data_IF_442126799929
#
_entry.id   IF_442126799929
#
_cell.length_a   1.000
_cell.length_b   1.000
_cell.length_c   1.000
_cell.angle_alpha   90.00
_cell.angle_beta   90.00
_cell.angle_gamma   90.00
#
_symmetry.space_group_name_H-M   'P 1'
#
loop_
_entity.id
_entity.type
_entity.pdbx_description
1 polymer ?
#
# COMPACT_ATOMS: atom_id res chain seq x y z
N UNK A 1 -35.02 -70.01 12.98
CA UNK A 1 -35.60 -68.73 13.67
C UNK A 1 -34.75 -67.84 14.70
N UNK A 2 -35.25 -66.43 14.61
CA UNK A 2 -34.27 -65.47 14.82
C UNK A 2 -33.84 -65.41 15.99
N UNK A 3 -32.97 -64.52 17.16
CA UNK A 3 -32.91 -63.69 18.44
C UNK A 3 -32.37 -62.73 17.79
N UNK A 4 -33.10 -61.43 18.35
CA UNK A 4 -32.17 -60.01 18.05
C UNK A 4 -32.07 -59.61 18.97
N UNK A 5 -30.94 -58.86 18.66
CA UNK A 5 -30.09 -57.78 19.84
C UNK A 5 -29.45 -56.66 19.25
N UNK A 6 -30.48 -55.89 19.87
CA UNK A 6 -30.13 -54.38 19.54
C UNK A 6 -29.34 -53.92 19.69
N UNK A 7 -28.26 -52.99 19.33
CA UNK A 7 -27.48 -52.21 19.85
C UNK A 7 -27.29 -50.97 18.71
N UNK A 8 -28.25 -49.95 18.32
CA UNK A 8 -27.79 -48.38 18.00
C UNK A 8 -27.56 -47.72 18.69
N UNK A 9 -27.15 -46.36 18.25
CA UNK A 9 -25.77 -45.36 18.69
C UNK A 9 -24.57 -45.75 18.66
N UNK A 10 -23.62 -44.81 18.06
CA UNK A 10 -23.85 -43.12 17.91
C UNK A 10 -22.80 -42.99 16.59
N UNK A 11 -23.74 -42.55 15.61
CA UNK A 11 -23.11 -41.56 14.48
C UNK A 11 -23.40 -40.27 15.08
N UNK A 12 -22.25 -39.42 15.62
CA UNK A 12 -22.07 -38.11 15.85
C UNK A 12 -20.33 -37.80 16.35
N UNK A 13 -20.10 -37.61 15.36
CA UNK A 13 -19.03 -35.97 15.99
C UNK A 13 -18.74 -35.63 14.28
N UNK A 14 -19.67 -35.32 13.82
CA UNK A 14 -19.04 -33.93 12.87
C UNK A 14 -18.31 -32.51 13.68
N UNK A 15 -17.19 -33.06 13.56
CA UNK A 15 -16.82 -31.75 13.59
C UNK A 15 -16.98 -30.35 13.82
N UNK A 16 -17.68 -29.40 14.15
CA UNK A 16 -17.86 -28.17 14.22
C UNK A 16 -16.24 -27.33 14.37
N UNK A 17 -15.80 -27.68 13.63
CA UNK A 17 -14.39 -27.15 13.19
C UNK A 17 -14.69 -25.71 13.28
N UNK A 18 -14.63 -24.85 14.83
CA UNK A 18 -14.08 -23.81 15.35
C UNK A 18 -13.01 -22.95 14.21
N UNK A 19 -13.07 -21.97 13.08
CA UNK A 19 -12.24 -21.47 12.26
C UNK A 19 -10.85 -20.67 13.27
N UNK A 20 -9.91 -21.48 12.56
CA UNK A 20 -8.66 -20.98 13.03
C UNK A 20 -8.58 -19.83 13.06
N UNK A 21 -7.58 -19.23 14.37
CA UNK A 21 -7.52 -18.03 14.64
C UNK A 21 -7.16 -17.34 12.96
N UNK A 22 -5.94 -17.53 12.17
CA UNK A 22 -5.52 -18.05 11.07
C UNK A 22 -6.51 -17.27 9.84
N UNK A 23 -7.94 -18.07 10.16
CA UNK A 23 -8.68 -18.14 8.86
C UNK A 23 -9.37 -17.20 9.28
N UNK A 24 -9.94 -16.76 10.73
CA UNK A 24 -10.59 -15.39 10.89
C UNK A 24 -10.44 -14.26 10.65
N UNK A 25 -8.80 -13.79 11.18
CA UNK A 25 -7.90 -13.31 10.50
C UNK A 25 -7.64 -12.48 8.83
N UNK A 26 -7.75 -13.83 8.15
CA UNK A 26 -7.49 -14.22 6.81
C UNK A 26 -8.99 -13.37 6.26
N UNK A 27 -10.09 -13.97 6.94
CA UNK A 27 -11.25 -13.66 6.24
C UNK A 27 -11.43 -12.13 6.56
N UNK A 28 -11.36 -11.30 8.03
CA UNK A 28 -11.46 -10.07 8.09
C UNK A 28 -10.65 -9.10 7.17
N UNK A 29 -9.34 -9.19 7.11
CA UNK A 29 -8.57 -8.96 6.30
C UNK A 29 -8.83 -8.67 5.06
N UNK A 30 -9.38 -9.97 4.28
CA UNK A 30 -10.04 -9.73 2.90
C UNK A 30 -11.68 -8.86 2.77
N UNK A 31 -12.06 -8.85 3.49
CA UNK A 31 -13.02 -8.22 3.73
C UNK A 31 -12.78 -6.45 3.87
N UNK A 32 -11.51 -6.23 4.53
CA UNK A 32 -11.18 -4.66 4.87
C UNK A 32 -10.28 -4.26 3.69
N UNK A 33 -9.77 -5.46 2.83
CA UNK A 33 -9.17 -5.52 1.74
C UNK A 33 -9.95 -5.02 0.28
N UNK A 34 -11.30 -5.77 0.18
CA UNK A 34 -12.43 -5.40 -0.83
C UNK A 34 -13.14 -4.56 -0.34
N UNK A 35 -13.30 -3.88 1.16
CA UNK A 35 -13.74 -2.58 1.54
C UNK A 35 -13.54 -1.72 0.38
N UNK A 36 -12.12 -1.36 0.00
CA UNK A 36 -11.26 -0.31 -0.54
C UNK A 36 -11.81 -0.04 -2.03
N UNK A 37 -12.28 -0.99 -2.51
CA UNK A 37 -12.52 -0.75 -4.15
C UNK A 37 -14.09 -0.20 -4.29
N UNK A 38 -14.63 -1.06 -3.11
CA UNK A 38 -16.21 -0.68 -3.02
C UNK A 38 -16.47 0.75 -2.74
N UNK A 39 -15.88 1.35 -2.27
CA UNK A 39 -15.45 3.07 -1.31
C UNK A 39 -16.11 4.10 -2.44
N UNK A 40 -14.87 3.47 -3.96
CA UNK A 40 -14.90 4.56 -5.04
C UNK A 40 -16.14 4.18 -6.13
N UNK A 41 -16.87 3.33 -5.45
CA UNK A 41 -18.25 3.52 -6.08
C UNK A 41 -19.26 4.70 -6.73
N UNK A 42 -18.74 5.18 -5.68
CA UNK A 42 -19.66 6.48 -5.51
C UNK A 42 -18.88 7.85 -5.94
N UNK A 43 -17.40 8.02 -6.40
CA UNK A 43 -16.62 8.97 -6.11
C UNK A 43 -16.50 9.65 -4.86
N UNK A 44 -16.57 8.77 -3.83
CA UNK A 44 -16.80 9.73 -2.72
C UNK A 44 -15.52 9.45 -1.99
N UNK A 45 -14.18 9.76 -2.15
CA UNK A 45 -12.75 9.42 -1.43
C UNK A 45 -12.47 9.42 -0.08
N UNK A 46 -13.54 9.96 0.51
CA UNK A 46 -13.92 9.88 2.02
C UNK A 46 -13.71 8.78 2.75
N UNK A 47 -14.85 7.88 1.93
CA UNK A 47 -14.81 6.51 2.20
C UNK A 47 -13.70 5.92 1.87
N UNK A 48 -13.09 6.04 0.68
CA UNK A 48 -11.87 5.68 0.81
C UNK A 48 -10.82 5.21 1.69
N UNK A 49 -10.53 6.95 2.36
CA UNK A 49 -10.01 7.20 2.93
C UNK A 49 -10.21 6.88 4.71
N UNK A 50 -11.43 6.06 5.02
CA UNK A 50 -11.87 6.05 6.36
C UNK A 50 -11.83 4.03 6.35
N UNK A 51 -11.60 3.46 4.89
CA UNK A 51 -11.60 2.14 4.28
C UNK A 51 -10.24 1.90 4.61
N UNK A 52 -9.62 2.40 4.31
CA UNK A 52 -8.06 2.38 4.73
C UNK A 52 -7.30 2.77 6.12
N UNK A 53 -8.22 3.60 6.63
CA UNK A 53 -7.92 3.76 8.05
C UNK A 53 -8.27 2.64 8.58
N UNK A 54 -9.62 1.76 8.16
CA UNK A 54 -9.90 0.60 9.29
C UNK A 54 -8.68 -0.38 8.76
N UNK A 55 -8.42 -0.28 7.19
CA UNK A 55 -7.26 -1.50 6.98
C UNK A 55 -6.19 -1.43 7.71
N UNK A 56 -5.97 -0.37 7.85
CA UNK A 56 -4.48 -0.15 8.63
C UNK A 56 -4.06 0.00 10.16
N UNK A 57 -5.70 0.35 10.59
CA UNK A 57 -5.78 0.00 11.55
C UNK A 57 -5.84 -1.84 12.29
N UNK A 58 -6.62 -2.45 11.35
CA UNK A 58 -6.59 -3.66 11.60
C UNK A 58 -5.15 -4.36 11.72
N UNK A 59 -4.60 -4.24 10.80
CA UNK A 59 -3.40 -4.62 10.53
C UNK A 59 -2.34 -4.69 11.72
N UNK A 60 -2.32 -3.41 12.10
CA UNK A 60 -1.73 -2.92 13.23
C UNK A 60 -2.36 -3.40 14.89
N UNK A 61 -3.67 -3.86 14.83
CA UNK A 61 -3.96 -4.49 15.79
C UNK A 61 -3.15 -5.86 15.54
N UNK A 62 -3.28 -6.34 14.60
CA UNK A 62 -2.24 -7.74 14.39
C UNK A 62 -0.83 -7.85 14.81
N UNK A 63 -0.07 -6.81 14.10
CA UNK A 63 0.84 -6.63 14.65
C UNK A 63 1.74 -6.62 15.99
N UNK A 64 0.52 -5.71 16.49
CA UNK A 64 0.52 -5.19 18.28
C UNK A 64 0.31 -6.67 19.28
N UNK A 65 -0.84 -7.58 18.52
CA UNK A 65 -0.58 -8.58 19.43
C UNK A 65 0.34 -9.86 19.46
N UNK A 66 0.89 -10.13 18.32
CA UNK A 66 2.15 -10.66 17.84
C UNK A 66 3.47 -10.27 18.62
N UNK A 67 3.41 -8.75 18.33
CA UNK A 67 4.61 -7.94 18.82
C UNK A 67 4.47 -7.82 20.77
N UNK A 68 3.28 -8.76 21.27
CA UNK A 68 2.85 -8.68 22.50
C UNK A 68 3.01 -10.17 23.33
N UNK A 69 2.69 -11.08 21.96
CA UNK A 69 2.68 -12.64 22.57
C UNK A 69 4.30 -12.88 21.91
N UNK A 70 4.56 -13.44 23.06
CA UNK A 70 6.38 -14.93 22.56
C UNK A 70 5.54 -15.51 21.36
N UNK A 71 6.46 -14.77 20.25
CA UNK A 71 6.46 -15.36 19.17
C UNK A 71 6.32 -17.15 19.02
N UNK A 72 5.59 -17.83 18.47
CA UNK A 72 5.33 -18.98 18.47
C UNK A 72 5.35 -19.49 17.02
N UNK A 73 5.20 -20.87 16.49
CA UNK A 73 5.02 -21.45 15.06
C UNK A 73 3.78 -20.65 14.36
N UNK A 74 2.51 -20.40 15.35
CA UNK A 74 1.01 -19.48 14.89
C UNK A 74 1.31 -18.45 14.67
N UNK A 75 1.91 -17.53 15.01
CA UNK A 75 2.61 -15.98 14.86
C UNK A 75 3.16 -16.17 13.20
N UNK A 76 3.70 -17.08 12.88
CA UNK A 76 4.42 -17.12 11.66
C UNK A 76 3.68 -17.66 10.15
N UNK A 77 2.35 -18.28 10.59
CA UNK A 77 2.04 -18.68 9.70
C UNK A 77 0.40 -17.49 9.57
N UNK A 78 -0.10 -17.08 10.87
CA UNK A 78 -0.91 -15.95 10.72
C UNK A 78 -0.03 -14.72 9.88
N UNK A 79 1.27 -14.46 9.85
CA UNK A 79 1.72 -13.09 9.22
C UNK A 79 2.02 -13.23 8.27
N UNK A 80 2.06 -14.77 7.50
CA UNK A 80 2.78 -15.12 5.99
C UNK A 80 1.35 -14.89 5.30
N UNK A 81 0.14 -15.33 5.80
CA UNK A 81 -1.27 -15.73 5.77
C UNK A 81 -1.39 -13.82 5.09
N UNK A 82 -1.44 -13.11 6.35
CA UNK A 82 -2.09 -11.91 5.93
C UNK A 82 -0.89 -11.39 4.67
N UNK A 83 0.11 -11.30 4.68
CA UNK A 83 1.00 -10.92 3.95
C UNK A 83 0.66 -10.97 2.28
N UNK A 84 0.26 -12.64 2.47
CA UNK A 84 -0.11 -13.38 1.18
C UNK A 84 -1.43 -13.26 0.55
N UNK A 85 -2.13 -12.29 1.26
CA UNK A 85 -3.60 -11.75 0.87
C UNK A 85 -3.26 -10.83 0.64
N UNK A 86 -2.49 -9.72 1.14
CA UNK A 86 -2.04 -8.18 1.13
C UNK A 86 -1.57 -8.35 -0.50
N UNK A 87 -0.64 -9.31 -0.83
CA UNK A 87 0.65 -9.20 -1.96
C UNK A 87 -0.70 -9.77 -3.29
N UNK A 88 -1.57 -10.69 -2.84
CA UNK A 88 -2.21 -11.35 -4.11
C UNK A 88 -3.38 -10.07 -4.20
N UNK A 89 -3.89 -9.44 -3.50
CA UNK A 89 -4.92 -8.59 -3.45
C UNK A 89 -4.27 -7.14 -4.43
N UNK A 90 -3.02 -6.71 -3.86
CA UNK A 90 -2.32 -5.64 -4.84
C UNK A 90 -1.67 -6.05 -6.09
N UNK A 91 -1.21 -7.21 -6.38
CA UNK A 91 -1.00 -7.66 -7.56
C UNK A 91 -2.18 -7.97 -8.41
N UNK A 92 -3.11 -7.62 -8.00
CA UNK A 92 -4.53 -8.51 -8.99
C UNK A 92 -4.48 -7.20 -9.72
N UNK A 93 -4.71 -7.15 -11.29
CA UNK A 93 -5.40 -6.60 -12.41
C UNK A 93 -6.94 -6.08 -12.25
N UNK A 94 -7.25 -6.28 -11.00
CA UNK A 94 -8.75 -6.22 -10.83
C UNK A 94 -8.78 -4.61 -9.82
N UNK A 95 -8.03 -4.20 -9.19
CA UNK A 95 -7.49 -3.07 -7.92
C UNK A 95 -7.50 -2.12 -9.10
N UNK A 96 -8.51 -0.77 -8.91
CA UNK A 96 -8.85 0.78 -9.64
C UNK A 96 -7.31 1.06 -9.35
N UNK A 97 -6.10 1.68 -10.23
CA UNK A 97 -5.03 2.54 -10.05
C UNK A 97 -5.18 3.72 -9.06
N UNK A 98 -6.21 3.84 -8.84
CA UNK A 98 -6.70 5.21 -7.60
C UNK A 98 -6.39 4.41 -6.54
N UNK A 99 -6.94 2.71 -5.69
CA UNK A 99 -6.91 2.60 -4.57
C UNK A 99 -5.70 2.24 -4.71
N UNK A 100 -4.65 1.52 -5.72
CA UNK A 100 -3.26 1.08 -5.12
C UNK A 100 -2.39 2.65 -5.04
N UNK A 101 -3.05 3.85 -5.27
CA UNK A 101 -2.34 4.68 -5.32
C UNK A 101 -2.71 5.10 -3.84
N UNK A 102 -3.81 5.50 -3.43
CA UNK A 102 -4.11 6.07 -2.49
C UNK A 102 -3.64 4.47 -0.99
N UNK A 103 -3.11 3.15 -1.24
CA UNK A 103 -3.00 2.07 -0.20
C UNK A 103 -1.36 2.60 -0.08
N UNK A 104 -0.79 3.06 -1.51
CA UNK A 104 0.53 2.99 -1.51
C UNK A 104 1.06 3.93 -0.32
N UNK A 105 0.43 5.18 0.30
CA UNK A 105 0.60 6.42 0.91
C UNK A 105 0.67 5.09 2.71
N UNK A 106 0.19 4.24 3.20
CA UNK A 106 -0.42 3.52 4.19
C UNK A 106 0.75 2.57 4.29
N UNK A 107 -0.01 1.53 3.35
CA UNK A 107 0.31 0.02 3.29
C UNK A 107 2.13 -0.60 3.33
N UNK A 108 3.18 0.25 2.42
CA UNK A 108 4.27 0.41 2.92
C UNK A 108 4.70 0.03 4.34
N UNK A 109 4.19 1.26 5.27
CA UNK A 109 4.30 1.56 6.51
C UNK A 109 4.05 0.06 7.25
N UNK A 110 2.95 -0.08 6.87
CA UNK A 110 1.73 -1.06 7.89
C UNK A 110 2.86 -2.58 7.54
N UNK A 111 2.98 -3.13 5.95
CA UNK A 111 3.53 -4.32 5.54
C UNK A 111 5.40 -4.57 6.57
N UNK A 112 5.57 -3.44 6.54
CA UNK A 112 7.04 -3.04 7.05
C UNK A 112 7.13 -3.96 8.69
N UNK A 113 6.05 -3.78 9.08
CA UNK A 113 5.97 -4.20 10.15
C UNK A 113 5.88 -5.74 10.47
N UNK A 114 5.95 -6.65 9.40
CA UNK A 114 5.30 -7.92 9.59
C UNK A 114 7.27 -8.52 9.10
N UNK A 115 7.74 -7.90 8.39
CA UNK A 115 9.16 -8.42 7.93
C UNK A 115 9.67 -8.84 9.08
N UNK A 116 9.82 -8.51 10.42
CA UNK A 116 10.44 -9.39 11.45
C UNK A 116 9.89 -10.21 12.28
N UNK A 117 8.89 -10.84 11.59
CA UNK A 117 7.81 -11.92 12.26
C UNK A 117 8.83 -13.19 12.04
N UNK A 118 9.53 -13.52 10.75
CA UNK A 118 10.12 -14.87 10.07
C UNK A 118 10.60 -14.75 9.18
N UNK A 119 11.48 -15.93 8.96
CA UNK A 119 12.46 -15.72 7.56
C UNK A 119 11.86 -15.59 6.35
N UNK A 120 11.02 -15.56 5.90
CA UNK A 120 10.03 -15.93 4.88
C UNK A 120 9.16 -13.87 4.75
N UNK A 121 9.15 -13.90 5.86
CA UNK A 121 7.99 -12.50 5.91
C UNK A 121 8.97 -11.16 5.21
N UNK A 122 10.16 -11.01 4.87
CA UNK A 122 11.04 -9.80 4.80
C UNK A 122 10.59 -9.96 2.53
N UNK A 123 11.17 -11.25 2.20
CA UNK A 123 10.83 -11.05 1.17
C UNK A 123 9.20 -11.15 0.17
N UNK A 124 8.37 -11.37 1.30
CA UNK A 124 7.14 -11.51 0.79
C UNK A 124 6.57 -9.83 0.67
N UNK A 125 7.21 -8.84 1.76
CA UNK A 125 6.86 -7.68 2.12
C UNK A 125 7.80 -6.66 1.03
N UNK A 126 8.86 -7.26 0.86
CA UNK A 126 9.37 -6.91 -0.33
C UNK A 126 8.76 -7.17 -1.38
N UNK A 127 8.50 -8.00 -2.07
CA UNK A 127 7.61 -8.01 -3.16
C UNK A 127 6.45 -7.05 -3.41
N UNK A 128 5.42 -7.05 -2.26
CA UNK A 128 4.80 -5.84 -1.79
C UNK A 128 4.92 -4.68 -1.94
N UNK A 129 6.04 -4.25 -1.96
CA UNK A 129 6.65 -2.83 -2.01
C UNK A 129 7.20 -2.83 -3.27
N UNK A 130 7.62 -3.96 -4.04
CA UNK A 130 7.80 -3.89 -5.60
C UNK A 130 6.92 -3.48 -5.99
N UNK A 131 5.44 -4.08 -6.16
CA UNK A 131 4.46 -3.81 -7.01
C UNK A 131 3.69 -2.37 -6.65
N UNK A 132 3.93 -1.82 -5.64
CA UNK A 132 3.79 -0.34 -5.56
C UNK A 132 4.52 0.31 -6.18
N UNK A 133 5.83 -0.29 -6.29
CA UNK A 133 7.02 0.65 -7.32
C UNK A 133 6.89 0.71 -8.62
N UNK A 134 6.40 -0.27 -8.91
CA UNK A 134 5.96 -0.63 -10.81
C UNK A 134 4.39 -0.10 -11.00
N UNK A 135 3.54 -0.04 -9.95
CA UNK A 135 2.16 0.30 -10.53
C UNK A 135 1.70 1.89 -9.82
N UNK A 136 2.29 2.45 -9.03
CA UNK A 136 2.54 3.76 -8.80
C UNK A 136 3.51 4.60 -8.66
N UNK A 137 4.33 4.23 -9.59
CA UNK A 137 5.32 4.89 -10.40
C UNK A 137 6.86 4.72 -9.13
N UNK A 138 8.03 4.79 -9.70
CA UNK A 138 9.21 4.50 -8.42
C UNK A 138 9.84 6.14 -8.10
N UNK A 139 9.26 6.96 -8.76
CA UNK A 139 9.42 8.21 -8.35
C UNK A 139 8.59 8.86 -7.75
N UNK A 140 7.25 8.55 -7.63
CA UNK A 140 5.98 8.80 -6.63
C UNK A 140 6.53 8.11 -5.39
N UNK A 141 6.65 6.74 -5.51
CA UNK A 141 7.29 5.86 -4.25
C UNK A 141 8.53 6.39 -3.42
N UNK A 142 9.25 7.36 -3.99
CA UNK A 142 10.15 7.69 -3.14
C UNK A 142 10.12 8.13 -2.04
N UNK A 143 9.42 9.44 -1.84
CA UNK A 143 9.16 10.47 -0.68
C UNK A 143 8.31 9.47 0.30
N UNK A 144 7.36 8.29 -0.26
CA UNK A 144 6.47 7.66 0.93
C UNK A 144 7.56 6.73 1.11
N UNK A 145 8.21 5.96 0.84
CA UNK A 145 9.54 4.95 1.43
C UNK A 145 10.15 5.86 2.21
N UNK A 146 10.76 7.23 1.91
CA UNK A 146 11.42 7.71 2.50
C UNK A 146 10.32 7.92 4.19
N UNK A 147 9.25 8.37 3.74
CA UNK A 147 8.30 8.86 5.51
C UNK A 147 7.97 7.11 5.66
N UNK A 148 7.98 6.04 5.14
CA UNK A 148 7.99 4.77 6.05
C UNK A 148 9.47 5.15 6.64
N UNK A 149 10.33 5.09 6.30
CA UNK A 149 11.57 4.71 7.39
C UNK A 149 11.49 5.83 8.37
N UNK A 150 11.20 7.20 7.99
CA UNK A 150 11.16 7.51 9.32
C UNK A 150 10.11 7.38 10.46
N UNK A 151 9.02 6.89 10.41
CA UNK A 151 8.27 6.48 11.20
C UNK A 151 8.78 5.73 12.39
N UNK A 152 8.20 6.04 13.47
CA UNK A 152 8.83 5.08 14.70
C UNK A 152 8.24 4.19 14.73
N UNK A 153 8.90 3.17 14.62
CA UNK A 153 8.83 1.31 14.85
C UNK A 153 8.96 0.95 16.30
N UNK A 154 8.65 2.41 17.34
CA UNK A 154 9.27 2.00 18.55
C UNK A 154 8.54 0.35 19.25
N UNK A 155 7.68 -0.54 18.75
CA UNK A 155 7.25 -1.97 18.90
C UNK A 155 8.11 -2.81 18.73
N UNK A 156 8.94 -2.33 17.49
CA UNK A 156 9.91 -3.81 16.88
C UNK A 156 11.36 -2.74 17.13
N UNK A 157 11.97 -3.28 17.96
CA UNK A 157 13.50 -3.08 18.06
C UNK A 157 14.36 -3.98 17.33
N UNK A 158 13.73 -4.43 16.14
CA UNK A 158 14.35 -5.56 15.67
C UNK A 158 14.61 -4.80 14.44
N UNK A 159 16.00 -4.49 13.52
CA UNK A 159 16.14 -4.11 11.68
C UNK A 159 15.73 -4.48 11.07
N UNK A 160 15.17 -5.73 11.03
CA UNK A 160 14.30 -5.93 10.30
C UNK A 160 12.75 -5.32 9.37
N UNK A 161 12.72 -4.84 10.83
CA UNK A 161 11.29 -3.73 9.75
C UNK A 161 11.80 -2.31 8.72
N UNK A 162 13.43 -2.30 8.57
CA UNK A 162 13.93 -1.53 7.58
C UNK A 162 14.32 -2.42 6.38
N UNK A 163 14.65 -3.97 6.04
CA UNK A 163 14.48 -4.25 4.64
C UNK A 163 14.31 -4.26 4.41
N UNK A 164 12.68 -4.35 4.19
CA UNK A 164 11.67 -4.22 2.79
C UNK A 164 11.96 -2.55 2.27
N UNK A 165 11.88 -2.13 3.45
CA UNK A 165 12.00 -0.15 3.14
C UNK A 165 13.12 -0.28 2.07
N UNK A 166 14.47 -0.47 2.15
CA UNK A 166 15.77 -0.09 2.26
C UNK A 166 15.70 -1.01 0.55
N UNK A 167 15.58 -2.09 0.75
CA UNK A 167 15.35 -2.97 -0.67
C UNK A 167 14.44 -2.70 -1.79
N UNK A 168 12.91 -1.19 -1.42
CA UNK A 168 12.47 -0.96 -1.85
C UNK A 168 12.97 0.59 -2.57
N UNK A 169 13.89 1.08 -1.65
CA UNK A 169 14.71 2.39 -2.48
C UNK A 169 15.88 1.67 -2.86
N UNK A 170 16.50 1.32 -2.89
CA UNK A 170 16.93 0.93 -3.91
C UNK A 170 17.03 0.16 -5.31
N UNK A 171 15.85 -0.60 -4.95
CA UNK A 171 15.00 -0.19 -6.66
C UNK A 171 14.39 0.65 -7.20
N UNK A 172 13.80 1.46 -6.12
CA UNK A 172 13.24 3.17 -6.83
C UNK A 172 14.57 4.06 -7.24
N UNK A 173 15.79 3.66 -7.04
CA UNK A 173 16.72 4.50 -7.48
C UNK A 173 17.51 3.82 -8.72
N UNK A 174 17.62 2.21 -8.92
CA UNK A 174 18.10 1.76 -10.19
C UNK A 174 17.07 1.73 -11.09
N UNK A 175 15.65 1.94 -10.98
CA UNK A 175 14.83 2.32 -11.74
C UNK A 175 15.13 3.78 -12.45
N UNK A 176 15.31 4.91 -11.54
CA UNK A 176 15.18 5.86 -11.92
C UNK A 176 16.49 6.32 -12.95
N UNK A 177 17.69 5.56 -12.64
CA UNK A 177 18.93 5.76 -12.98
C UNK A 177 18.82 5.04 -14.35
N UNK A 178 18.26 3.79 -14.84
CA UNK A 178 18.10 3.10 -16.14
C UNK A 178 16.79 3.89 -17.03
N UNK A 179 16.40 4.98 -16.59
CA UNK A 179 15.40 5.99 -17.32
C UNK A 179 16.09 7.26 -17.90
N UNK A 180 17.35 7.61 -16.65
CA UNK A 180 17.83 8.78 -17.36
C UNK A 180 19.07 8.31 -18.32
N UNK A 181 19.57 7.21 -18.48
CA UNK A 181 20.26 6.75 -19.49
C UNK A 181 19.80 6.68 -21.00
N UNK A 182 18.21 7.11 -20.76
CA UNK A 182 18.03 6.22 -22.33
C UNK A 182 17.14 7.41 -23.25
N UNK A 183 17.55 8.70 -22.29
CA UNK A 183 17.40 10.06 -23.12
C UNK A 183 18.57 10.37 -23.70
N UNK A 184 18.80 10.17 -25.19
CA UNK A 184 19.98 10.96 -25.81
C UNK A 184 19.54 12.69 -25.25
N UNK A 185 20.48 13.14 -24.60
CA UNK A 185 20.47 14.73 -24.52
C UNK A 185 20.69 15.07 -26.36
N UNK A 186 20.15 16.53 -26.70
CA UNK A 186 19.84 16.49 -28.10
C UNK A 186 20.88 18.04 -27.50
N UNK A 187 22.24 17.28 -28.11
CA UNK A 187 23.50 18.58 -28.46
C UNK A 187 23.36 19.96 -28.12
N UNK A 188 24.42 20.29 -27.66
CA UNK A 188 25.46 21.34 -27.13
C UNK A 188 24.59 22.90 -27.70
N UNK A 189 24.35 23.47 -26.54
CA UNK A 189 24.12 25.18 -26.71
C UNK A 189 25.51 25.27 -26.29
N UNK A 190 26.05 26.66 -27.22
CA UNK A 190 27.43 27.34 -26.91
C UNK A 190 26.39 28.78 -25.65
N UNK A 191 27.36 28.91 -24.64
CA UNK A 191 26.90 30.02 -24.20
C UNK A 191 26.99 31.61 -25.30
N UNK A 192 25.96 32.07 -24.91
CA UNK A 192 26.44 33.72 -25.97
C UNK A 192 25.51 34.39 -24.83
N UNK A 193 26.93 35.03 -24.64
CA UNK A 193 26.22 36.59 -23.61
C UNK A 193 25.97 37.54 -24.03
N UNK A 194 25.12 38.61 -23.60
CA UNK A 194 25.14 40.01 -23.98
C UNK A 194 23.65 40.43 -24.41
N UNK A 195 22.87 40.93 -23.41
CA UNK A 195 22.19 42.40 -23.74
C UNK A 195 20.92 43.10 -24.91
N UNK A 196 20.10 42.57 -24.02
CA UNK A 196 18.58 43.61 -24.66
C UNK A 196 17.73 43.43 -25.57
N UNK A 197 16.56 43.45 -25.17
CA UNK A 197 15.70 44.29 -26.03
C UNK A 197 14.19 43.65 -25.33
N UNK A 198 13.76 44.44 -24.29
CA UNK A 198 12.06 44.64 -24.28
C UNK A 198 11.33 44.80 -25.64
N UNK A 199 10.30 43.98 -25.97
CA UNK A 199 9.38 44.00 -26.93
C UNK A 199 8.15 43.29 -26.59
N UNK A 200 7.37 43.58 -26.35
CA UNK A 200 5.69 43.49 -26.06
C UNK A 200 5.06 41.91 -27.33
N UNK A 201 4.45 41.34 -26.76
CA UNK A 201 3.14 40.62 -27.76
C UNK A 201 1.96 40.19 -26.96
N UNK A 202 0.68 41.53 -27.79
CA UNK A 202 -0.51 41.40 -26.61
C UNK A 202 -0.97 40.63 -27.78
N UNK A 203 -2.21 39.60 -27.24
CA UNK A 203 -3.43 39.03 -27.28
C UNK A 203 -3.78 38.73 -28.77
N UNK A 204 -4.15 37.16 -29.04
CA UNK A 204 -5.61 36.69 -29.28
C UNK A 204 -5.70 35.19 -29.32
N UNK A 205 -5.76 34.25 -28.71
CA UNK A 205 -7.44 33.47 -28.86
C UNK A 205 -7.67 32.74 -30.29
N UNK A 206 -7.82 31.45 -30.15
CA UNK A 206 -8.47 30.98 -30.92
C UNK A 206 -8.90 29.66 -29.76
N UNK A 207 -10.07 29.37 -29.39
CA UNK A 207 -10.61 28.12 -28.91
C UNK A 207 -10.96 27.51 -29.71
N UNK A 208 -10.80 26.21 -29.95
CA UNK A 208 -11.59 24.93 -30.75
C UNK A 208 -11.15 23.70 -30.56
N UNK A 209 -12.03 23.08 -29.14
CA UNK A 209 -13.17 22.23 -28.39
C UNK A 209 -12.16 21.06 -28.82
N UNK A 210 -11.76 20.11 -27.88
CA UNK A 210 -11.93 18.60 -28.08
C UNK A 210 -12.12 18.15 -26.61
N UNK A 211 -13.41 17.91 -26.30
CA UNK A 211 -13.76 17.25 -24.78
C UNK A 211 -13.61 15.81 -24.78
N UNK A 212 -12.13 15.85 -24.49
CA UNK A 212 -11.33 14.23 -23.73
C UNK A 212 -10.70 15.01 -22.48
N UNK A 213 -10.60 16.36 -22.37
CA UNK A 213 -9.44 16.69 -21.07
C UNK A 213 -10.27 16.76 -19.93
N UNK A 214 -11.71 17.02 -19.82
CA UNK A 214 -12.52 17.26 -18.12
C UNK A 214 -11.98 16.36 -16.92
N UNK A 215 -12.06 14.99 -17.65
CA UNK A 215 -12.26 13.96 -16.77
C UNK A 215 -10.87 14.01 -16.33
N UNK A 216 -9.81 14.02 -16.96
CA UNK A 216 -8.07 13.86 -16.81
C UNK A 216 -7.88 14.82 -16.20
N UNK A 217 -8.57 16.04 -16.06
CA UNK A 217 -7.75 17.59 -15.47
C UNK A 217 -8.79 17.20 -13.97
N UNK A 218 -10.19 16.88 -13.53
CA UNK A 218 -10.44 16.75 -12.38
C UNK A 218 -9.66 15.90 -11.91
N UNK A 219 -9.48 14.53 -12.31
CA UNK A 219 -8.90 13.63 -11.86
C UNK A 219 -7.36 13.81 -11.11
N UNK A 220 -6.54 14.11 -11.85
CA UNK A 220 -4.88 14.86 -11.75
C UNK A 220 -5.14 16.22 -10.74
N UNK A 221 -6.06 16.69 -10.62
CA UNK A 221 -6.16 17.90 -9.46
C UNK A 221 -6.92 17.20 -8.37
N UNK A 222 -7.99 16.08 -8.32
CA UNK A 222 -8.32 15.34 -7.18
C UNK A 222 -7.10 14.17 -6.59
N UNK A 223 -6.03 13.84 -7.76
CA UNK A 223 -4.76 12.76 -7.07
C UNK A 223 -4.13 13.84 -6.09
N UNK A 224 -3.45 15.31 -7.00
CA UNK A 224 -3.23 16.55 -5.88
C UNK A 224 -3.59 16.80 -5.09
N UNK A 225 -5.26 16.80 -4.73
CA UNK A 225 -5.75 17.14 -3.88
C UNK A 225 -5.60 16.04 -2.52
N UNK A 226 -5.38 14.85 -2.70
CA UNK A 226 -5.13 13.46 -1.91
C UNK A 226 -4.00 13.91 -1.49
N UNK A 227 -2.56 13.58 -2.38
CA UNK A 227 -1.60 13.49 -1.90
C UNK A 227 -1.55 15.13 -1.58
N UNK A 228 -1.79 16.01 -1.07
CA UNK A 228 -2.12 16.90 -0.10
C UNK A 228 -2.47 17.00 1.02
N UNK A 229 -3.82 16.03 0.86
CA UNK A 229 -4.64 15.87 2.31
C UNK A 229 -3.96 14.88 2.96
N UNK A 230 -3.27 14.25 2.99
CA UNK A 230 -2.66 12.83 2.97
C UNK A 230 -1.16 13.19 3.38
N UNK A 231 -0.67 13.79 2.96
CA UNK A 231 0.98 14.59 3.20
C UNK A 231 0.46 15.69 4.31
N UNK A 232 -0.68 16.41 4.40
CA UNK A 232 -1.28 17.18 5.89
C UNK A 232 -1.62 16.29 6.60
N UNK A 233 -2.17 14.95 6.48
CA UNK A 233 -2.25 13.74 7.92
C UNK A 233 -1.09 13.21 8.42
N UNK A 234 -0.21 13.00 7.40
CA UNK A 234 0.74 12.53 8.07
C UNK A 234 1.75 13.10 9.53
N UNK A 235 1.73 14.62 8.13
CA UNK A 235 2.09 15.81 9.20
C UNK A 235 1.23 15.83 10.77
N UNK A 236 0.30 15.96 10.71
CA UNK A 236 -0.57 16.34 11.85
C UNK A 236 -0.60 15.16 13.18
N UNK A 237 -1.11 13.39 12.33
CA UNK A 237 -0.13 12.96 13.29
C UNK A 237 0.43 12.98 14.02
N UNK A 238 1.96 13.10 13.11
CA UNK A 238 3.70 13.49 14.13
C UNK A 238 3.59 14.65 15.21
N UNK A 239 2.90 15.82 15.33
CA UNK A 239 2.25 16.45 16.07
C UNK A 239 1.29 15.86 17.40
N UNK A 240 0.73 15.48 17.41
CA UNK A 240 0.07 14.19 18.59
C UNK A 240 0.85 13.12 19.02
N UNK A 241 1.87 13.22 18.86
CA UNK A 241 2.86 11.94 19.92
C UNK A 241 4.07 13.17 20.75
N UNK A 242 3.77 14.52 20.72
CA UNK A 242 4.77 15.37 21.21
C UNK A 242 3.80 15.50 22.33
N UNK A 243 2.88 15.35 22.65
CA UNK A 243 1.75 15.95 24.48
C UNK A 243 2.10 14.68 25.01
#
# INVERSE_FOLDING_TARGET
MPINGLVNLHLSESDQQQPSAAQSIALRLQRALLSCPKSIEGGDFSKLEEAISELVDFLNSISDAIASESQNEDSDEIVFEVLSQIHGFVGSSSVDQVVLDALSFELPKAVARFACVSKRCPNIAEDIIEVFIETCGPRDMLPILCEALGAPSNKFGIPGYFSPLLGGLAKVTTKQQSQSKHNPEPHSRPYRTHKGQRKQWTKQTTDVETGRDLKHLDHEQQKTRLVNRWSRSGARRSQLQEI
#
